data_IF_123574029730
#
_entry.id   IF_123574029730
#
_cell.length_a   1.000
_cell.length_b   1.000
_cell.length_c   1.000
_cell.angle_alpha   90.00
_cell.angle_beta   90.00
_cell.angle_gamma   90.00
#
_symmetry.space_group_name_H-M   'P 1'
#
loop_
_entity.id
_entity.type
_entity.pdbx_description
1 polymer ?
#
# COMPACT_ATOMS: atom_id res chain seq x y z
N UNK A 1 -5.33 -7.01 -26.66
CA UNK A 1 -5.94 -5.84 -26.63
C UNK A 1 -5.61 -5.61 -24.86
N UNK A 2 -5.14 -4.33 -24.33
CA UNK A 2 -5.20 -3.59 -23.07
C UNK A 2 -5.97 -4.04 -22.24
N UNK A 3 -6.32 -4.64 -21.35
CA UNK A 3 -8.00 -5.11 -20.70
C UNK A 3 -7.44 -3.87 -19.53
N UNK A 4 -7.44 -2.52 -19.43
CA UNK A 4 -7.83 -1.47 -18.46
C UNK A 4 -8.84 -1.51 -17.36
N UNK A 5 -9.01 -1.43 -16.50
CA UNK A 5 -10.09 -1.13 -15.65
C UNK A 5 -10.78 0.22 -16.26
N UNK A 6 -12.07 0.51 -16.05
CA UNK A 6 -12.73 1.47 -15.44
C UNK A 6 -12.42 2.79 -14.33
N UNK A 7 -12.36 1.79 -13.63
CA UNK A 7 -12.18 2.54 -12.06
C UNK A 7 -11.04 2.28 -11.57
N UNK A 8 -10.39 2.45 -10.76
CA UNK A 8 -8.97 1.69 -9.88
C UNK A 8 -9.12 2.55 -8.14
N UNK A 9 -9.34 1.54 -7.27
CA UNK A 9 -8.83 1.86 -5.89
C UNK A 9 -8.11 2.47 -5.55
N UNK A 10 -7.23 3.37 -4.76
CA UNK A 10 -6.14 3.68 -4.48
C UNK A 10 -5.81 3.62 -3.25
N UNK A 11 -4.69 3.18 -2.13
CA UNK A 11 -5.12 2.69 -0.82
C UNK A 11 -4.20 4.01 -0.43
N UNK A 12 -3.98 4.98 0.22
CA UNK A 12 -2.94 5.89 0.59
C UNK A 12 -2.35 5.36 1.66
N UNK A 13 -0.91 5.10 1.60
CA UNK A 13 -0.34 4.18 2.95
C UNK A 13 0.61 5.23 3.28
N UNK A 14 0.58 6.70 2.87
CA UNK A 14 1.61 7.42 3.02
C UNK A 14 2.09 7.87 5.04
N UNK A 15 0.89 8.02 5.31
CA UNK A 15 0.63 8.76 6.84
C UNK A 15 1.16 7.18 7.72
N UNK A 16 1.22 6.49 7.46
CA UNK A 16 1.76 5.17 8.10
C UNK A 16 3.34 4.61 7.94
N UNK A 17 3.39 4.38 6.28
CA UNK A 17 4.56 3.84 5.99
C UNK A 17 5.49 5.25 5.90
N UNK A 18 5.39 6.42 5.65
CA UNK A 18 6.27 7.56 5.18
C UNK A 18 6.92 7.67 7.02
N UNK A 19 5.61 8.29 8.13
CA UNK A 19 5.95 8.05 9.41
C UNK A 19 7.00 7.31 9.81
N UNK A 20 6.95 6.41 9.53
CA UNK A 20 7.60 5.27 10.00
C UNK A 20 9.05 5.14 9.92
N UNK A 21 9.28 5.74 8.14
CA UNK A 21 10.70 5.94 7.54
C UNK A 21 11.59 7.23 7.81
N UNK A 22 10.60 8.21 8.52
CA UNK A 22 11.37 9.22 8.94
C UNK A 22 12.16 9.23 9.90
N UNK A 23 13.23 9.71 9.70
CA UNK A 23 14.06 10.09 11.59
C UNK A 23 13.73 11.09 12.17
N UNK A 24 13.32 12.21 11.48
CA UNK A 24 12.72 13.33 12.36
C UNK A 24 11.53 12.89 13.14
N UNK A 25 11.50 13.51 14.26
CA UNK A 25 10.25 13.99 15.41
C UNK A 25 9.33 14.62 14.31
N UNK A 26 7.78 14.04 13.94
CA UNK A 26 7.41 14.34 13.45
C UNK A 26 5.72 14.83 14.86
N UNK A 27 5.38 16.01 14.87
CA UNK A 27 4.40 16.33 15.39
C UNK A 27 3.16 15.47 15.95
N UNK A 28 2.00 14.85 16.44
CA UNK A 28 1.36 14.00 16.13
C UNK A 28 0.31 15.25 15.62
N UNK A 29 -0.05 16.51 15.98
CA UNK A 29 -1.04 17.29 15.89
C UNK A 29 -0.45 16.99 13.95
N UNK A 30 0.74 17.67 13.33
CA UNK A 30 1.32 17.31 12.09
C UNK A 30 0.78 16.27 11.28
N UNK A 31 0.78 15.44 11.47
CA UNK A 31 0.74 13.78 11.40
C UNK A 31 -1.53 13.97 11.15
N UNK A 32 -1.86 14.32 11.96
CA UNK A 32 -3.30 14.33 12.67
C UNK A 32 -3.79 15.60 10.70
N UNK A 33 -3.19 16.78 10.75
CA UNK A 33 -3.36 17.59 9.87
C UNK A 33 -3.23 17.06 8.39
N UNK A 34 -2.17 15.86 8.24
CA UNK A 34 -2.00 15.77 7.16
C UNK A 34 -3.42 14.72 6.60
N UNK A 35 -3.64 13.86 7.28
CA UNK A 35 -4.50 12.72 7.53
C UNK A 35 -5.58 13.35 7.61
N UNK A 36 -6.18 14.42 7.68
CA UNK A 36 -7.66 15.46 7.58
C UNK A 36 -7.41 16.02 6.03
N UNK A 37 -6.22 16.57 5.68
CA UNK A 37 -6.10 17.04 4.01
C UNK A 37 -6.40 15.81 3.01
N UNK A 38 -5.58 14.80 3.39
CA UNK A 38 -5.74 13.50 2.66
C UNK A 38 -7.58 13.07 2.83
N UNK A 39 -7.94 13.08 3.90
CA UNK A 39 -9.50 12.86 3.91
C UNK A 39 -10.22 13.54 3.05
N UNK A 40 -10.08 14.36 2.63
CA UNK A 40 -10.65 15.52 1.72
C UNK A 40 -10.52 15.08 0.19
N UNK A 41 -9.79 14.40 -0.50
CA UNK A 41 -9.40 14.49 -1.62
C UNK A 41 -10.29 13.48 -2.15
N UNK A 42 -10.95 12.51 -1.68
CA UNK A 42 -11.95 11.79 -2.23
C UNK A 42 -11.43 10.01 -1.94
N UNK A 43 -9.92 9.94 -1.75
CA UNK A 43 -9.68 9.22 -1.45
C UNK A 43 -10.55 7.95 -0.58
N UNK A 44 -10.70 6.38 -0.55
CA UNK A 44 -11.59 5.96 0.16
C UNK A 44 -10.65 5.12 1.11
N UNK A 45 -9.99 4.80 1.10
CA UNK A 45 -9.12 3.79 2.36
C UNK A 45 -7.63 5.07 2.58
N UNK A 46 -7.46 5.47 3.77
CA UNK A 46 -5.88 6.07 4.26
C UNK A 46 -5.50 4.91 5.41
N UNK A 47 -4.26 4.35 5.43
CA UNK A 47 -3.75 3.88 6.43
C UNK A 47 -2.96 5.04 7.34
N UNK A 48 -3.66 5.16 8.64
CA UNK A 48 -3.25 6.47 9.36
C UNK A 48 -2.19 5.72 10.52
N UNK A 49 -1.97 4.65 10.91
CA UNK A 49 -1.11 4.82 12.08
C UNK A 49 -0.54 2.67 11.90
N UNK A 50 0.85 2.62 12.96
CA UNK A 50 0.74 1.71 13.64
C UNK A 50 0.57 1.09 14.55
N UNK A 51 0.16 0.17 15.20
CA UNK A 51 0.06 -0.46 16.65
C UNK A 51 1.07 -1.45 16.86
N UNK A 52 3.00 -1.02 16.39
CA UNK A 52 3.64 -1.90 16.81
C UNK A 52 4.71 -1.32 17.81
N UNK A 53 5.54 -2.20 18.33
CA UNK A 53 6.09 -1.64 19.69
C UNK A 53 6.98 -0.54 19.07
N UNK A 54 6.61 0.58 19.80
CA UNK A 54 7.32 2.05 19.65
C UNK A 54 8.85 1.87 19.95
N UNK A 55 9.48 1.25 20.22
CA UNK A 55 10.86 0.39 20.61
C UNK A 55 11.98 0.38 19.01
N UNK A 56 10.72 -0.45 18.44
CA UNK A 56 11.27 -0.88 16.93
C UNK A 56 11.33 0.29 15.60
N UNK A 57 10.03 0.73 16.38
CA UNK A 57 9.38 2.00 15.55
C UNK A 57 9.09 3.27 16.50
N UNK A 58 10.22 4.22 16.59
CA UNK A 58 9.76 4.95 17.32
C UNK A 58 8.36 6.18 16.76
N UNK A 59 8.58 6.34 15.17
CA UNK A 59 7.56 7.54 14.37
C UNK A 59 6.40 6.85 14.46
N UNK A 60 5.90 6.08 15.03
CA UNK A 60 4.60 5.38 15.73
C UNK A 60 4.18 5.11 16.79
N UNK A 61 5.27 6.02 18.27
CA UNK A 61 4.75 6.17 19.38
C UNK A 61 3.51 6.56 20.00
N UNK A 62 2.99 7.45 18.90
CA UNK A 62 1.69 8.27 19.50
C UNK A 62 0.76 7.76 18.33
N UNK A 63 0.74 6.49 17.93
CA UNK A 63 -0.28 5.47 17.08
C UNK A 63 -2.10 5.93 17.80
N UNK A 64 -1.67 5.64 19.05
CA UNK A 64 -3.21 5.87 19.62
C UNK A 64 -4.07 7.32 19.57
N UNK A 65 -3.09 8.58 19.82
CA UNK A 65 -3.25 10.13 19.59
C UNK A 65 -3.68 9.83 18.42
N UNK A 66 -2.77 9.73 17.36
CA UNK A 66 -2.78 9.87 15.76
C UNK A 66 -4.57 9.55 15.61
N UNK A 67 -4.67 8.14 16.34
CA UNK A 67 -5.63 7.54 16.04
C UNK A 67 -7.24 8.31 16.37
N UNK A 68 -6.91 8.31 17.36
CA UNK A 68 -8.04 9.08 17.96
C UNK A 68 -8.48 11.20 17.60
N UNK A 69 -7.12 11.53 16.98
CA UNK A 69 -7.03 12.98 16.89
C UNK A 69 -8.06 13.42 15.43
N UNK A 70 -7.61 12.72 14.48
CA UNK A 70 -8.00 12.55 13.04
C UNK A 70 -9.56 12.93 12.98
N UNK A 71 -10.29 13.61 12.18
CA UNK A 71 -11.78 13.94 11.52
C UNK A 71 -12.04 12.64 10.22
N UNK A 72 -12.87 11.74 11.23
CA UNK A 72 -13.70 11.24 10.31
C UNK A 72 -14.05 12.09 8.93
N UNK A 73 -13.82 11.42 7.44
CA UNK A 73 -14.86 11.87 6.40
C UNK A 73 -15.35 10.83 6.44
N UNK A 74 -17.02 10.91 5.87
CA UNK A 74 -17.74 10.00 5.12
C UNK A 74 -16.91 9.37 3.99
N UNK A 75 -17.22 8.09 3.73
CA UNK A 75 -17.00 7.26 2.90
C UNK A 75 -15.35 7.11 2.92
N UNK A 76 -15.13 7.34 4.03
CA UNK A 76 -13.39 6.82 3.90
C UNK A 76 -12.94 6.03 4.93
N UNK A 77 -12.11 4.96 4.92
CA UNK A 77 -11.92 3.78 6.28
C UNK A 77 -10.98 4.37 5.57
N UNK A 78 -10.09 4.01 7.70
CA UNK A 78 -9.32 4.64 8.44
C UNK A 78 -8.66 3.29 8.57
N UNK A 79 -7.49 2.93 7.88
CA UNK A 79 -6.80 1.68 8.51
C UNK A 79 -5.84 1.96 9.69
N UNK A 80 -5.33 1.08 10.53
CA UNK A 80 -3.78 1.06 11.12
C UNK A 80 -3.69 -0.67 11.04
N UNK A 81 -2.34 -0.70 11.10
CA UNK A 81 -1.53 -1.68 10.56
C UNK A 81 -1.32 -2.29 12.36
N UNK A 82 -1.24 -3.39 12.53
CA UNK A 82 -0.25 -4.57 13.73
C UNK A 82 0.45 -5.56 13.29
N UNK A 83 1.17 -6.66 14.07
CA UNK A 83 2.16 -7.37 13.87
C UNK A 83 1.91 -8.23 14.78
N UNK A 84 0.48 -8.18 16.08
CA UNK A 84 0.71 -9.10 16.92
C UNK A 84 -0.79 -8.74 17.38
N UNK A 85 -1.59 -9.87 18.44
CA UNK A 85 -2.55 -9.50 19.17
C UNK A 85 -2.73 -7.60 19.85
N UNK A 86 -1.76 -8.50 20.56
CA UNK A 86 -1.80 -7.33 21.43
C UNK A 86 -2.07 -5.35 20.74
N UNK A 87 -1.48 -5.41 19.34
CA UNK A 87 -1.77 -4.50 18.38
C UNK A 87 -3.16 -4.08 18.05
N UNK A 88 -3.80 -5.43 17.77
CA UNK A 88 -4.87 -5.75 16.90
C UNK A 88 -5.66 -5.33 18.27
N UNK A 89 -5.79 -5.63 19.42
CA UNK A 89 -6.87 -5.09 20.65
C UNK A 89 -6.83 -3.97 20.99
N UNK A 90 -5.80 -3.40 20.79
CA UNK A 90 -5.41 -1.36 20.66
C UNK A 90 -6.47 -1.22 19.45
N UNK A 91 -5.31 -1.58 18.43
CA UNK A 91 -6.42 -1.07 16.96
C UNK A 91 -8.11 -1.04 17.35
N UNK A 92 -8.49 -2.03 17.55
CA UNK A 92 -10.33 -2.54 17.94
C UNK A 92 -10.87 -1.88 18.71
N UNK A 93 -9.96 -1.12 20.27
CA UNK A 93 -10.29 -0.46 21.18
C UNK A 93 -10.17 1.07 20.83
N UNK A 94 -9.66 1.24 19.68
CA UNK A 94 -9.83 2.82 19.55
C UNK A 94 -11.32 3.27 18.70
N UNK A 95 -12.22 1.93 18.24
CA UNK A 95 -13.31 2.32 18.13
C UNK A 95 -13.65 2.41 16.42
N UNK A 96 -12.78 3.54 15.78
CA UNK A 96 -13.17 4.24 14.80
C UNK A 96 -12.34 3.95 13.38
N UNK A 97 -11.67 2.66 13.57
CA UNK A 97 -11.00 2.36 12.25
C UNK A 97 -11.47 1.14 12.33
N UNK A 98 -11.27 1.32 10.55
CA UNK A 98 -11.60 -0.10 9.44
C UNK A 98 -10.33 -1.07 9.73
N UNK A 99 -10.89 -2.65 10.62
CA UNK A 99 -9.90 -3.22 11.26
C UNK A 99 -10.31 -4.43 9.98
N UNK A 100 -9.14 -5.00 9.48
CA UNK A 100 -9.94 -6.45 8.56
C UNK A 100 -8.44 -6.92 8.38
N UNK A 101 -8.78 -8.40 8.69
CA UNK A 101 -7.39 -8.93 8.64
C UNK A 101 -6.80 -9.56 6.94
N UNK A 102 -5.55 -9.87 7.23
CA UNK A 102 -5.30 -10.45 5.56
C UNK A 102 -4.59 -11.27 6.10
N UNK A 103 -4.33 -12.31 5.46
CA UNK A 103 -3.48 -13.62 5.44
C UNK A 103 -1.98 -13.21 4.40
N UNK A 104 -0.80 -13.16 5.35
CA UNK A 104 0.17 -12.26 4.71
C UNK A 104 1.10 -13.32 4.55
N UNK A 105 1.85 -13.45 3.35
CA UNK A 105 3.01 -14.54 2.83
C UNK A 105 3.79 -13.91 2.22
N UNK A 106 4.97 -14.21 2.44
CA UNK A 106 6.48 -13.90 1.62
C UNK A 106 7.28 -14.75 0.80
N UNK A 107 7.81 -14.03 -0.61
CA UNK A 107 8.21 -15.05 -1.53
C UNK A 107 9.47 -15.49 -1.62
N UNK A 108 9.90 -14.92 -0.37
CA UNK A 108 11.42 -14.71 -0.40
C UNK A 108 11.88 -15.52 1.50
N UNK A 109 12.38 -17.07 0.81
CA UNK A 109 12.96 -17.39 2.51
C UNK A 109 13.81 -16.66 3.11
N UNK A 110 14.61 -16.16 2.35
CA UNK A 110 15.93 -15.45 3.01
C UNK A 110 15.42 -14.14 3.67
N UNK A 111 14.84 -13.39 3.12
CA UNK A 111 13.93 -12.06 3.55
C UNK A 111 12.86 -12.32 4.35
N UNK A 112 12.37 -13.49 4.27
CA UNK A 112 11.31 -13.86 5.75
C UNK A 112 11.85 -14.21 6.78
N UNK A 113 13.21 -14.77 7.06
CA UNK A 113 14.13 -14.92 7.82
C UNK A 113 14.52 -14.10 8.57
N UNK A 114 14.70 -12.91 7.76
CA UNK A 114 15.46 -11.59 8.35
C UNK A 114 14.55 -10.43 8.59
N UNK A 115 12.96 -10.46 8.31
CA UNK A 115 12.28 -9.29 8.57
C UNK A 115 11.30 -10.47 9.79
N UNK A 116 11.02 -11.22 9.48
CA UNK A 116 10.39 -11.79 10.81
C UNK A 116 10.74 -13.03 11.47
N UNK A 117 12.07 -13.30 11.07
CA UNK A 117 12.78 -14.40 12.21
C UNK A 117 12.07 -15.60 12.04
N UNK A 118 11.25 -16.27 10.75
CA UNK A 118 10.79 -17.08 10.53
C UNK A 118 11.28 -18.16 9.15
N UNK A 119 11.08 -19.63 9.16
CA UNK A 119 11.33 -20.17 8.24
C UNK A 119 9.81 -20.21 7.13
N UNK A 120 9.50 -20.33 6.02
CA UNK A 120 8.04 -20.36 5.52
C UNK A 120 7.02 -21.49 6.14
N UNK A 121 7.57 -22.56 6.83
CA UNK A 121 6.43 -23.26 7.45
C UNK A 121 6.10 -22.60 8.90
N UNK A 122 6.90 -21.96 9.33
CA UNK A 122 6.89 -21.36 11.04
C UNK A 122 6.04 -20.29 10.53
N UNK A 123 6.01 -19.41 9.02
CA UNK A 123 5.03 -18.89 9.04
C UNK A 123 3.60 -19.05 8.08
N UNK A 124 3.43 -20.03 8.01
CA UNK A 124 2.19 -20.65 7.14
C UNK A 124 1.35 -21.37 8.64
N UNK A 125 1.86 -21.40 9.79
CA UNK A 125 1.60 -22.10 10.74
C UNK A 125 1.11 -20.59 11.74
N UNK A 126 2.31 -19.87 11.36
CA UNK A 126 1.53 -18.23 11.97
C UNK A 126 0.07 -17.51 11.30
N UNK A 127 0.35 -17.99 9.80
CA UNK A 127 -1.31 -17.24 9.22
C UNK A 127 -2.37 -17.83 9.79
N UNK A 128 -2.40 -19.20 10.43
CA UNK A 128 -3.62 -19.90 10.84
C UNK A 128 -4.04 -19.56 11.93
N UNK A 129 -2.83 -18.91 13.06
CA UNK A 129 -2.99 -18.42 14.02
C UNK A 129 -3.56 -17.13 13.89
N UNK A 130 -3.18 -16.60 13.16
CA UNK A 130 -3.56 -15.18 12.87
C UNK A 130 -5.13 -14.81 12.60
N UNK A 131 -5.24 -15.87 11.61
CA UNK A 131 -6.85 -16.31 11.31
C UNK A 131 -7.88 -16.63 12.37
N UNK A 132 -7.33 -17.33 13.24
CA UNK A 132 -8.27 -17.73 14.29
C UNK A 132 -8.03 -16.76 15.23
N UNK A 133 -7.29 -15.74 15.49
CA UNK A 133 -7.41 -14.58 15.93
C UNK A 133 -8.18 -13.71 15.64
N UNK A 134 -8.40 -13.36 13.86
CA UNK A 134 -9.57 -12.58 13.40
C UNK A 134 -11.08 -13.04 13.90
N UNK A 135 -11.17 -14.05 13.81
CA UNK A 135 -12.43 -15.02 14.19
C UNK A 135 -12.78 -14.98 15.33
N UNK A 136 -11.80 -14.90 16.23
CA UNK A 136 -12.14 -14.71 18.04
C UNK A 136 -12.34 -13.31 18.20
N UNK A 137 -12.26 -12.43 17.44
CA UNK A 137 -12.31 -10.72 17.49
C UNK A 137 -13.54 -10.18 16.76
N UNK A 138 -14.09 -11.33 15.79
CA UNK A 138 -15.08 -10.80 14.61
C UNK A 138 -14.59 -9.86 13.61
N UNK A 139 -13.20 -10.50 12.82
CA UNK A 139 -12.75 -9.44 12.41
C UNK A 139 -12.65 -9.75 10.95
N UNK A 140 -13.33 -9.49 9.63
CA UNK A 140 -13.31 -9.99 8.57
C UNK A 140 -12.02 -10.44 8.16
N UNK A 141 -12.16 -11.41 7.30
CA UNK A 141 -11.03 -11.70 6.80
C UNK A 141 -11.42 -11.84 5.02
N UNK A 142 -11.02 -11.10 4.31
CA UNK A 142 -11.52 -11.04 3.10
C UNK A 142 -10.04 -11.20 1.79
N UNK A 143 -8.94 -11.04 2.22
CA UNK A 143 -7.62 -10.46 1.76
C UNK A 143 -6.47 -11.18 2.17
N UNK A 144 -5.35 -11.43 1.03
CA UNK A 144 -4.02 -12.16 1.47
C UNK A 144 -3.39 -11.11 0.31
N UNK A 145 -1.82 -11.14 1.18
CA UNK A 145 -0.58 -10.15 0.58
C UNK A 145 0.45 -11.00 0.47
N UNK A 146 1.55 -10.54 -0.32
CA UNK A 146 2.85 -11.16 -0.67
C UNK A 146 3.81 -10.52 -0.55
N UNK A 147 4.66 -10.27 0.21
CA UNK A 147 6.14 -9.86 0.07
C UNK A 147 7.02 -10.42 -1.13
N UNK A 148 7.80 -9.24 -1.05
CA UNK A 148 8.70 -9.54 -2.31
C UNK A 148 8.50 -10.81 -3.81
N UNK A 149 6.99 -10.36 -3.74
CA UNK A 149 6.57 -11.01 -5.12
C UNK A 149 7.69 -11.02 -6.37
N UNK A 150 8.19 -9.99 -6.62
CA UNK A 150 8.94 -9.84 -8.09
C UNK A 150 10.14 -9.75 -7.66
N UNK A 151 11.01 -10.02 -6.50
CA UNK A 151 12.36 -10.05 -6.20
C UNK A 151 12.81 -9.72 -4.95
N UNK A 152 13.64 -10.18 -4.50
CA UNK A 152 14.29 -10.12 -3.11
C UNK A 152 16.28 -9.93 -3.37
N UNK A 153 16.25 -8.80 -2.65
CA UNK A 153 18.12 -8.49 -2.22
C UNK A 153 18.35 -9.54 -1.40
N UNK A 154 18.32 -10.41 -0.61
CA UNK A 154 19.19 -10.92 -0.35
C UNK A 154 18.71 -12.83 -0.85
N UNK A 155 17.63 -13.11 -2.33
CA UNK A 155 17.52 -14.06 -2.57
C UNK A 155 17.84 -14.42 -4.00
N UNK A 156 17.79 -13.14 -4.58
CA UNK A 156 17.61 -12.58 -6.13
C UNK A 156 16.28 -12.53 -7.00
N UNK A 157 16.33 -13.38 -8.04
CA UNK A 157 15.09 -13.67 -8.49
C UNK A 157 14.30 -14.51 -8.01
N UNK A 158 12.93 -14.15 -7.56
CA UNK A 158 11.89 -14.65 -7.27
C UNK A 158 11.25 -15.65 -8.57
N UNK A 159 10.52 -17.29 -8.84
CA UNK A 159 9.88 -17.61 -9.88
C UNK A 159 8.96 -17.35 -9.81
N UNK A 160 7.84 -17.43 -11.06
CA UNK A 160 6.78 -17.20 -11.34
C UNK A 160 6.25 -18.41 -10.26
N UNK A 161 6.41 -19.58 -10.66
CA UNK A 161 5.84 -20.81 -10.15
C UNK A 161 5.69 -20.72 -8.82
N UNK A 162 6.86 -20.22 -8.05
CA UNK A 162 6.74 -20.13 -6.60
C UNK A 162 5.83 -19.12 -6.23
N UNK A 163 5.35 -17.67 -7.00
CA UNK A 163 4.21 -16.66 -6.75
C UNK A 163 3.03 -17.74 -6.21
N UNK A 164 2.94 -18.56 -7.66
CA UNK A 164 1.76 -19.35 -7.66
C UNK A 164 1.76 -20.42 -6.56
N UNK A 165 2.78 -21.07 -5.86
CA UNK A 165 2.33 -22.05 -5.48
C UNK A 165 2.12 -21.39 -3.70
N UNK A 166 2.28 -19.71 -3.32
CA UNK A 166 2.24 -19.39 -2.07
C UNK A 166 0.58 -18.70 -2.41
N UNK A 167 0.09 -18.59 -3.55
CA UNK A 167 -1.08 -18.08 -3.78
C UNK A 167 -2.20 -18.94 -3.19
N UNK A 168 -1.36 -20.42 -3.81
CA UNK A 168 -2.29 -21.02 -3.26
C UNK A 168 -2.66 -21.77 -1.84
N UNK A 169 -1.44 -21.94 -1.22
CA UNK A 169 -1.34 -22.15 0.02
C UNK A 169 -2.43 -21.06 0.80
N UNK A 170 -2.51 -19.71 0.73
CA UNK A 170 -2.95 -18.27 1.09
C UNK A 170 -4.22 -19.01 1.12
N UNK A 171 -4.95 -19.23 0.17
CA UNK A 171 -5.93 -19.75 -0.61
C UNK A 171 -6.11 -21.37 0.30
N UNK A 172 -5.28 -22.22 0.42
CA UNK A 172 -5.52 -23.41 1.62
C UNK A 172 -5.95 -23.19 2.47
N UNK A 173 -5.56 -22.22 3.60
CA UNK A 173 -5.26 -21.68 4.83
C UNK A 173 -6.65 -21.03 5.27
N UNK A 174 -7.24 -20.13 4.24
CA UNK A 174 -8.43 -19.72 4.16
C UNK A 174 -9.76 -20.64 3.99
N UNK A 175 -9.85 -21.16 2.92
CA UNK A 175 -10.64 -22.98 2.87
C UNK A 175 -10.74 -23.42 4.53
N UNK A 176 -9.10 -23.64 4.85
CA UNK A 176 -9.45 -24.78 6.26
C UNK A 176 -10.19 -23.46 7.33
N UNK A 177 -10.06 -22.25 7.23
CA UNK A 177 -10.70 -21.61 8.40
C UNK A 177 -12.29 -21.27 7.92
N UNK A 178 -13.09 -21.78 6.57
CA UNK A 178 -13.69 -21.07 6.30
C UNK A 178 -14.18 -20.03 5.82
N UNK A 179 -12.51 -18.95 5.43
CA UNK A 179 -12.74 -17.39 4.97
C UNK A 179 -12.94 -17.77 3.28
N UNK A 180 -13.33 -16.14 3.17
CA UNK A 180 -13.14 -16.34 1.07
C UNK A 180 -12.10 -15.14 0.90
N UNK A 181 -10.90 -15.75 -0.13
CA UNK A 181 -10.38 -14.50 -0.05
C UNK A 181 -10.67 -13.56 -1.25
N UNK A 182 -10.71 -12.62 -1.52
CA UNK A 182 -11.25 -12.06 -2.40
C UNK A 182 -10.37 -10.90 -3.08
N UNK A 183 -9.38 -10.37 -2.54
CA UNK A 183 -8.45 -9.77 -2.65
C UNK A 183 -6.95 -10.32 -2.14
N UNK A 184 -5.51 -10.26 -3.32
CA UNK A 184 -4.88 -10.77 -3.50
C UNK A 184 -3.77 -9.61 -4.05
N UNK A 185 -2.75 -9.06 -2.88
CA UNK A 185 -2.20 -8.23 -2.63
C UNK A 185 -0.68 -8.08 -3.07
N UNK A 186 0.36 -8.00 -4.13
CA UNK A 186 1.47 -8.50 -4.68
C UNK A 186 2.30 -7.37 -4.28
N UNK A 187 3.27 -7.21 -3.36
CA UNK A 187 3.92 -6.02 -2.98
C UNK A 187 5.85 -6.48 -3.78
N UNK A 188 5.89 -5.70 -4.40
CA UNK A 188 7.06 -4.83 -5.05
C UNK A 188 8.36 -4.41 -3.88
N UNK A 189 8.38 -5.05 -2.62
CA UNK A 189 8.83 -4.50 -1.16
C UNK A 189 10.42 -4.11 -1.65
N UNK A 190 10.79 -4.51 -2.32
CA UNK A 190 12.60 -4.36 -2.32
C UNK A 190 12.93 -3.30 -4.16
N UNK A 191 11.96 -2.56 -4.92
CA UNK A 191 11.77 -2.52 -5.95
C UNK A 191 12.65 -2.95 -7.12
N UNK A 192 11.90 -4.45 -6.98
CA UNK A 192 12.59 -5.24 -8.39
C UNK A 192 11.92 -5.26 -9.81
N UNK A 193 10.52 -5.04 -9.65
CA UNK A 193 9.58 -5.16 -10.31
C UNK A 193 9.92 -4.70 -11.57
N UNK A 194 9.77 -4.69 -12.78
CA UNK A 194 9.53 -4.48 -13.98
C UNK A 194 8.43 -4.38 -15.06
N UNK A 195 7.85 -3.33 -15.69
CA UNK A 195 6.49 -3.85 -16.59
C UNK A 195 6.52 -5.47 -17.37
N UNK A 196 8.04 -5.64 -17.91
CA UNK A 196 7.67 -7.44 -17.96
C UNK A 196 7.51 -8.22 -16.73
N UNK A 197 7.76 -8.27 -15.59
CA UNK A 197 7.89 -8.90 -14.26
C UNK A 197 6.42 -8.75 -13.79
N UNK A 198 6.06 -7.37 -13.98
CA UNK A 198 4.14 -7.11 -13.45
C UNK A 198 3.41 -8.09 -14.53
N UNK A 199 4.00 -7.99 -15.65
CA UNK A 199 2.74 -8.87 -16.61
C UNK A 199 2.88 -10.57 -16.33
N UNK A 200 4.00 -10.97 -16.42
CA UNK A 200 4.16 -12.32 -16.14
C UNK A 200 3.76 -12.97 -14.81
N UNK A 201 4.01 -11.69 -13.70
CA UNK A 201 3.27 -12.24 -12.21
C UNK A 201 1.80 -12.40 -12.21
N UNK A 202 1.50 -10.90 -12.37
CA UNK A 202 -0.38 -10.95 -12.42
C UNK A 202 -0.72 -11.59 -14.00
N UNK A 203 -0.67 -12.13 -15.02
CA UNK A 203 -0.73 -12.78 -16.03
C UNK A 203 -1.22 -14.00 -15.62
N UNK A 204 -0.01 -14.60 -15.10
CA UNK A 204 -0.46 -16.11 -14.76
C UNK A 204 -1.34 -16.31 -13.03
N UNK A 205 -1.24 -15.33 -12.02
CA UNK A 205 -2.03 -15.22 -10.91
C UNK A 205 -3.48 -15.52 -11.56
N UNK A 206 -3.77 -14.48 -12.44
CA UNK A 206 -5.33 -14.02 -13.21
C UNK A 206 -5.81 -15.49 -13.83
N UNK A 207 -4.77 -15.92 -14.70
CA UNK A 207 -5.16 -17.51 -15.42
C UNK A 207 -5.33 -18.41 -14.86
N UNK A 208 -4.81 -18.70 -13.64
CA UNK A 208 -4.37 -19.34 -12.79
C UNK A 208 -6.42 -19.44 -11.72
N UNK A 209 -6.55 -18.26 -11.12
CA UNK A 209 -7.23 -17.84 -10.19
C UNK A 209 -7.84 -16.77 -10.51
N UNK A 210 -8.71 -16.50 -11.54
CA UNK A 210 -9.79 -15.77 -12.21
C UNK A 210 -10.72 -14.70 -11.64
N UNK A 211 -11.07 -15.18 -10.01
CA UNK A 211 -11.80 -14.86 -9.17
C UNK A 211 -11.38 -13.82 -8.41
N UNK A 212 -9.98 -13.69 -8.70
CA UNK A 212 -8.83 -12.78 -7.36
C UNK A 212 -9.07 -11.08 -8.15
N UNK A 213 -9.37 -10.45 -7.12
CA UNK A 213 -9.31 -9.35 -7.68
C UNK A 213 -8.04 -9.02 -7.24
N UNK A 214 -6.81 -7.81 -7.84
CA UNK A 214 -5.54 -8.14 -7.65
C UNK A 214 -5.38 -6.78 -7.42
N UNK A 215 -4.50 -6.58 -6.34
CA UNK A 215 -3.57 -5.09 -6.08
C UNK A 215 -2.41 -4.93 -5.99
N UNK A 216 -1.43 -3.90 -6.43
CA UNK A 216 -0.09 -3.93 -6.71
C UNK A 216 0.47 -2.90 -5.52
N UNK A 217 1.24 -3.29 -4.40
CA UNK A 217 1.76 -2.30 -3.77
C UNK A 217 3.83 -2.35 -4.18
N UNK A 218 3.68 -0.84 -4.88
CA UNK A 218 4.68 -0.93 -5.78
C UNK A 218 5.88 0.18 -4.93
N UNK A 219 7.13 -0.10 -5.17
CA UNK A 219 8.24 1.13 -4.88
C UNK A 219 8.72 1.47 -5.88
N UNK A 220 9.05 2.95 -5.66
CA UNK A 220 9.67 3.30 -6.85
C UNK A 220 11.36 3.90 -6.69
N UNK A 221 11.93 3.00 -6.21
CA UNK A 221 13.52 3.25 -5.66
C UNK A 221 13.76 2.55 -7.04
N UNK A 222 13.89 2.68 -8.02
CA UNK A 222 14.65 2.26 -9.09
C UNK A 222 13.97 3.44 -10.28
N UNK A 223 12.87 3.89 -10.17
CA UNK A 223 12.33 4.87 -11.23
C UNK A 223 11.47 3.61 -12.11
N UNK A 224 10.55 2.77 -11.39
CA UNK A 224 9.77 1.25 -12.31
C UNK A 224 8.78 1.82 -11.61
N UNK A 225 8.34 2.32 -10.37
CA UNK A 225 6.86 2.19 -9.82
C UNK A 225 5.62 2.82 -10.90
N UNK A 226 5.93 3.89 -11.82
CA UNK A 226 4.46 4.03 -12.35
C UNK A 226 4.84 3.58 -13.81
N UNK A 227 5.60 3.03 -14.17
CA UNK A 227 5.89 1.77 -15.26
C UNK A 227 5.17 0.90 -14.96
N UNK A 228 5.39 -0.02 -13.72
CA UNK A 228 4.81 -0.93 -13.12
C UNK A 228 3.31 -0.84 -12.90
N UNK A 229 3.37 0.09 -12.14
CA UNK A 229 1.33 0.68 -12.23
C UNK A 229 0.81 0.72 -13.72
N UNK A 230 1.09 1.13 -14.60
CA UNK A 230 0.92 1.21 -15.81
C UNK A 230 0.57 -0.59 -16.54
N UNK A 231 1.67 -0.72 -16.29
CA UNK A 231 2.04 -2.49 -16.91
C UNK A 231 0.66 -3.64 -15.51
N UNK A 232 0.55 -2.94 -14.77
CA UNK A 232 -0.81 -3.77 -14.47
C UNK A 232 -2.19 -3.38 -14.72
N UNK A 233 -2.18 -2.40 -14.39
CA UNK A 233 -3.51 -1.26 -15.65
C UNK A 233 -3.92 -2.14 -16.75
N UNK A 234 -2.44 -2.24 -17.62
CA UNK A 234 -2.29 -3.26 -18.79
C UNK A 234 -3.41 -4.61 -18.68
N UNK A 235 -3.50 -4.96 -17.42
CA UNK A 235 -3.48 -6.49 -16.89
C UNK A 235 -4.87 -6.37 -16.14
N UNK A 236 -5.68 -5.29 -15.91
CA UNK A 236 -6.61 -5.40 -15.51
C UNK A 236 -6.57 -5.07 -13.48
N UNK A 237 -5.13 -4.97 -13.38
CA UNK A 237 -5.35 -4.52 -12.20
C UNK A 237 -6.37 -3.20 -11.52
N UNK A 238 -6.70 -3.10 -10.17
CA UNK A 238 -7.91 -2.08 -10.13
C UNK A 238 -7.48 -1.44 -8.80
N UNK A 239 -6.63 -2.08 -7.66
CA UNK A 239 -6.33 -1.62 -6.88
C UNK A 239 -4.99 -1.43 -6.59
N UNK A 240 -3.95 -0.67 -6.01
CA UNK A 240 -3.09 0.26 -5.92
C UNK A 240 -2.84 0.80 -4.50
N UNK A 241 -1.64 0.10 -4.28
CA UNK A 241 -1.52 0.93 -2.43
C UNK A 241 -0.29 1.99 -3.20
N UNK A 242 -0.53 3.33 -2.83
CA UNK A 242 0.62 4.60 -3.14
C UNK A 242 0.42 5.49 -1.48
N UNK A 243 1.87 5.96 -1.86
CA UNK A 243 1.84 7.22 -0.78
C UNK A 243 2.07 8.39 -1.39
N UNK A 244 1.47 9.59 -0.68
CA UNK A 244 1.25 10.76 -1.00
C UNK A 244 2.59 11.62 -1.08
N UNK A 245 2.94 12.03 -2.11
CA UNK A 245 4.25 12.68 -2.55
C UNK A 245 5.68 11.68 -2.71
N UNK A 246 5.19 10.60 -2.72
CA UNK A 246 6.37 9.14 -2.78
C UNK A 246 6.55 8.74 -1.31
N UNK A 247 5.66 9.26 -0.14
CA UNK A 247 6.56 9.07 1.06
C UNK A 247 6.60 7.25 1.45
N UNK A 248 7.48 7.46 2.42
CA UNK A 248 8.03 6.10 2.49
C UNK A 248 9.29 5.38 2.40
N UNK A 249 9.07 4.01 2.31
CA UNK A 249 10.35 3.21 1.93
C UNK A 249 10.62 1.58 2.88
N UNK A 250 11.12 0.97 1.93
CA UNK A 250 12.05 -0.15 2.73
C UNK A 250 13.26 0.16 3.15
N UNK A 251 13.21 -0.05 4.82
CA UNK A 251 14.70 -0.13 4.90
C UNK A 251 15.76 -0.95 4.80
N UNK A 252 15.04 -2.17 3.95
CA UNK A 252 15.86 -3.26 3.62
C UNK A 252 15.81 -2.97 2.07
N UNK A 253 15.70 -1.52 1.39
CA UNK A 253 15.91 -1.22 -0.12
C UNK A 253 17.69 -1.08 -0.22
N UNK A 254 18.19 -0.57 1.36
CA UNK A 254 19.58 -0.30 1.01
C UNK A 254 19.99 1.10 0.26
N UNK A 255 19.37 1.74 -0.32
CA UNK A 255 19.34 2.84 -1.11
C UNK A 255 18.92 4.16 -0.67
N UNK A 256 20.15 5.25 -0.44
CA UNK A 256 19.96 6.30 -0.06
C UNK A 256 19.01 7.40 -1.26
N UNK A 257 18.30 8.33 -0.49
CA UNK A 257 17.63 9.67 -1.42
C UNK A 257 17.02 8.62 -2.30
N UNK A 258 16.16 7.34 -2.61
CA UNK A 258 15.29 7.13 -3.58
C UNK A 258 14.03 7.12 -3.36
N UNK A 259 13.07 7.44 -4.36
CA UNK A 259 11.31 7.25 -2.99
C UNK A 259 11.27 5.79 -3.14
N UNK A 260 10.27 5.57 -1.73
CA UNK A 260 9.92 4.59 -1.46
C UNK A 260 8.71 3.93 -2.11
N UNK A 261 7.24 4.30 -1.63
CA UNK A 261 6.39 4.09 -2.59
C UNK A 261 6.17 4.49 -3.56
N UNK A 262 5.36 4.29 -4.77
CA UNK A 262 4.97 4.80 -5.66
C UNK A 262 3.92 5.96 -5.23
N UNK A 263 4.07 7.38 -5.68
CA UNK A 263 2.94 8.58 -5.72
C UNK A 263 1.77 8.71 -5.72
N UNK A 264 1.08 8.88 -4.93
CA UNK A 264 -0.49 8.75 -5.30
C UNK A 264 -0.34 9.92 -6.36
N UNK A 265 -0.66 11.01 -6.02
CA UNK A 265 -0.90 11.95 -6.93
C UNK A 265 -0.20 11.84 -8.89
N UNK A 266 0.99 11.04 -8.69
CA UNK A 266 1.74 10.91 -9.95
C UNK A 266 0.58 9.30 -10.45
N UNK A 267 0.44 8.56 -9.77
CA UNK A 267 -0.86 7.69 -9.78
C UNK A 267 -1.80 8.21 -10.23
N UNK A 268 -2.51 9.24 -9.83
CA UNK A 268 -4.16 9.64 -10.35
C UNK A 268 -4.08 10.37 -11.33
N UNK A 269 -2.94 11.08 -11.14
CA UNK A 269 -2.50 11.85 -12.49
C UNK A 269 -2.45 11.17 -13.90
N UNK A 270 -2.32 9.60 -13.89
CA UNK A 270 -2.16 8.72 -14.67
C UNK A 270 -3.34 8.35 -15.29
N UNK A 271 -3.66 7.95 -14.10
CA UNK A 271 -5.06 7.68 -14.15
C UNK A 271 -6.16 8.49 -15.27
N UNK A 272 -6.13 9.94 -14.47
CA UNK A 272 -7.13 10.62 -14.95
C UNK A 272 -7.11 11.23 -16.28
N UNK A 273 -5.58 10.85 -16.60
CA UNK A 273 -5.15 11.45 -18.33
C UNK A 273 -5.40 10.08 -19.19
N UNK A 274 -5.23 8.98 -18.87
CA UNK A 274 -5.62 7.69 -19.91
C UNK A 274 -7.71 7.64 -19.36
N UNK A 275 -8.42 8.36 -18.47
CA UNK A 275 -9.60 8.32 -18.70
C UNK A 275 -10.32 7.49 -17.51
N UNK A 276 -9.42 7.16 -17.15
CA UNK A 276 -9.50 5.60 -15.82
C UNK A 276 -9.78 6.88 -14.16
N UNK A 277 -11.36 6.39 -13.89
CA UNK A 277 -11.74 6.64 -13.28
C UNK A 277 -10.85 6.30 -11.57
N UNK A 278 -11.09 7.15 -10.73
CA UNK A 278 -10.10 7.20 -9.32
C UNK A 278 -11.02 7.65 -8.08
N UNK A 279 -12.22 8.72 -8.17
CA UNK A 279 -12.77 8.83 -7.29
C UNK A 279 -11.93 10.13 -6.48
N UNK A 280 -10.85 10.47 -7.27
CA UNK A 280 -9.96 11.39 -6.15
C UNK A 280 -9.73 12.92 -6.64
N UNK A 281 -9.88 13.99 -6.22
CA UNK A 281 -9.73 15.39 -6.72
C UNK A 281 -8.41 15.10 -6.85
N UNK A 282 -7.55 16.02 -7.42
CA UNK A 282 -5.73 15.81 -8.05
C UNK A 282 -5.50 17.24 -7.48
N UNK A 283 -6.54 18.49 -7.27
CA UNK A 283 -6.00 19.63 -6.90
C UNK A 283 -5.29 19.33 -5.77
N UNK A 284 -7.01 18.74 -5.02
CA UNK A 284 -6.64 18.61 -3.25
C UNK A 284 -5.88 18.15 -3.27
N UNK A 285 -5.57 16.58 -3.49
CA UNK A 285 -4.38 15.65 -3.46
C UNK A 285 -3.01 16.19 -3.99
N UNK A 286 -2.48 17.35 -4.46
CA UNK A 286 -1.37 18.03 -4.63
C UNK A 286 -0.71 19.09 -3.66
N UNK A 287 -2.28 19.72 -3.29
CA UNK A 287 -2.30 20.76 -1.93
C UNK A 287 -1.32 19.50 -0.41
N UNK A 288 -2.19 18.46 -0.77
CA UNK A 288 -1.92 17.54 0.32
C UNK A 288 -0.34 16.68 0.51
N UNK A 289 0.17 16.36 -0.66
CA UNK A 289 1.54 16.23 -1.56
C UNK A 289 2.41 17.52 -0.61
N UNK A 290 2.27 18.71 -1.01
CA UNK A 290 2.61 19.88 -0.42
C UNK A 290 2.74 19.92 0.67
N UNK A 291 1.69 19.81 1.72
CA UNK A 291 1.95 19.60 3.06
C UNK A 291 2.79 18.61 3.64
N UNK A 292 2.53 17.49 3.18
CA UNK A 292 3.22 16.07 3.43
C UNK A 292 5.01 16.69 3.28
N UNK A 293 5.46 17.30 2.24
CA UNK A 293 6.50 17.78 2.29
C UNK A 293 7.17 18.16 3.15
N UNK A 294 6.37 19.78 3.74
CA UNK A 294 6.51 20.33 4.82
C UNK A 294 6.60 19.57 5.99
N UNK A 295 5.44 18.72 6.13
CA UNK A 295 5.07 17.99 7.61
C UNK A 295 6.64 17.34 8.05
N UNK A 296 7.46 16.67 6.94
CA UNK A 296 8.41 15.85 7.00
C UNK A 296 10.01 17.10 7.24
N UNK A 297 9.37 18.35 6.53
CA UNK A 297 10.51 19.37 6.54
C UNK A 297 12.03 18.80 5.29
N UNK A 298 11.50 18.02 4.48
CA UNK A 298 13.00 17.75 3.52
C UNK A 298 11.58 17.28 1.77
N UNK A 299 12.26 17.72 0.74
CA UNK A 299 12.35 17.74 -0.58
C UNK A 299 11.66 15.99 -0.96
N UNK A 300 10.17 16.20 -1.29
CA UNK A 300 9.54 14.65 -2.10
C UNK A 300 10.05 14.42 -2.86
N UNK A 301 9.82 12.84 -3.52
CA UNK A 301 9.91 12.29 -4.77
C UNK A 301 8.51 13.44 -5.91
N UNK A 302 7.68 13.19 -5.07
CA UNK A 302 6.31 13.28 -6.08
C UNK A 302 6.53 14.86 -7.32
N UNK A 303 6.47 13.83 -8.40
CA UNK A 303 6.30 14.69 -9.62
C UNK A 303 5.19 15.99 -10.22
N UNK A 304 3.98 15.65 -9.87
CA UNK A 304 2.64 15.93 -9.56
C UNK A 304 2.87 17.02 -8.92
N UNK A 305 3.24 16.44 -7.43
CA UNK A 305 3.42 17.70 -6.79
C UNK A 305 4.25 19.01 -7.05
N UNK A 306 5.33 18.62 -8.03
CA UNK A 306 6.23 20.13 -8.31
C UNK A 306 5.30 20.69 -9.88
N UNK A 307 4.65 19.56 -10.48
CA UNK A 307 4.69 19.70 -12.00
C UNK A 307 3.13 20.49 -11.96
N UNK A 308 2.15 20.35 -11.10
CA UNK A 308 0.39 20.23 -11.07
C UNK A 308 0.25 19.42 -12.00
N UNK A 309 -1.32 19.82 -12.23
CA UNK A 309 -2.11 19.20 -13.40
C UNK A 309 -2.40 19.91 -14.92
N UNK A 310 -2.50 19.37 -15.63
CA UNK A 310 -2.97 19.71 -17.25
C UNK A 310 -4.31 20.63 -16.94
N UNK A 311 -5.09 20.65 -16.16
CA UNK A 311 -6.01 21.43 -16.23
C UNK A 311 -6.03 23.08 -16.96
N UNK A 312 -5.46 23.48 -15.82
CA UNK A 312 -5.19 24.85 -16.14
C UNK A 312 -4.47 25.26 -17.15
N UNK A 313 -3.75 24.85 -18.08
CA UNK A 313 -3.17 25.06 -19.58
C UNK A 313 -3.72 24.53 -20.79
N UNK A 314 -4.87 23.39 -20.45
CA UNK A 314 -5.69 23.48 -21.47
C UNK A 314 -6.57 24.38 -21.75
N UNK A 315 -7.65 25.30 -20.27
CA UNK A 315 -8.52 26.36 -20.05
C UNK A 315 -7.67 27.60 -20.45
N UNK A 316 -6.04 27.56 -20.65
CA UNK A 316 -6.21 28.95 -21.17
C UNK A 316 -5.38 28.74 -22.65
N UNK A 317 -5.36 27.22 -22.56
CA UNK A 317 -4.98 26.89 -24.66
C UNK A 317 -6.51 27.26 -24.95
N UNK A 318 -7.90 26.84 -24.27
CA UNK A 318 -9.33 27.14 -24.99
C UNK A 318 -9.42 28.32 -25.23
N UNK A 319 -9.46 29.33 -24.07
CA UNK A 319 -10.02 31.16 -24.43
C UNK A 319 -8.67 31.41 -25.51
N UNK A 320 -7.44 30.96 -25.90
CA UNK A 320 -6.52 32.01 -26.76
C UNK A 320 -6.77 31.24 -27.62
N UNK A 321 -7.98 30.16 -28.32
CA UNK A 321 -8.57 29.77 -29.88
C UNK A 321 -9.55 30.45 -30.13
#
# INVERSE_FOLDING_TARGET
>A
MADFPEEVTINEEGPREGFQFEKGHIPTARKIELIDALSKTGLKQIQVCSFVPPKNVPGMADADEVAKGFTKYPGVRYIGLWLNEKGLQRALAIGRLDVRGTISLTASEAFLKRNQNRTMQENIAAQHRMVEMFQQNNVPVDRASMMAAFGCNFEGDIPVARVLDLVQRALDIAEQHGVTIKVFNFADTMAWATPYSIRKVVGAVREKYPQLQMGLHLHDTRGMGIANAYAGLEMGVDIFDASVAGLGGCPFAAHKGAAGNVCTEDLVFMCEEMGIKTGVDLDLLIEAARLAEDVVGHPLPGSVKSGGNLRKYRERAAVAA
#
